data_IF_761260817343
#
_entry.id   IF_761260817343
#
_cell.length_a   1.000
_cell.length_b   1.000
_cell.length_c   1.000
_cell.angle_alpha   90.00
_cell.angle_beta   90.00
_cell.angle_gamma   90.00
#
_symmetry.space_group_name_H-M   'P 1'
#
loop_
_entity.id
_entity.type
_entity.pdbx_description
1 polymer ?
#
# COMPACT_ATOMS: atom_id res chain seq x y z
N UNK A 1 6.70 -5.44 -12.46
CA UNK A 1 7.29 -3.98 -12.83
C UNK A 1 6.53 -3.25 -12.60
N UNK A 2 5.95 -2.15 -11.38
CA UNK A 2 5.03 -1.14 -11.85
C UNK A 2 6.24 0.10 -12.69
N UNK A 3 5.02 0.49 -13.53
CA UNK A 3 5.46 1.71 -14.69
C UNK A 3 4.77 3.23 -14.06
N UNK A 4 5.67 4.19 -13.27
CA UNK A 4 4.70 5.50 -12.95
C UNK A 4 4.11 5.40 -11.80
N UNK A 5 5.00 5.21 -10.80
CA UNK A 5 3.39 5.02 -9.67
C UNK A 5 3.82 6.02 -8.56
N UNK A 6 2.61 6.63 -8.51
CA UNK A 6 2.24 7.41 -7.20
C UNK A 6 1.04 6.91 -6.13
N UNK A 7 1.70 7.99 -4.87
CA UNK A 7 0.75 7.15 -3.42
C UNK A 7 -0.70 8.21 -4.04
N UNK A 8 -1.53 7.63 -4.02
CA UNK A 8 -2.82 8.18 -4.14
C UNK A 8 -3.79 8.55 -2.73
N UNK A 9 -3.63 7.67 -1.87
CA UNK A 9 -4.33 7.67 -0.60
C UNK A 9 -3.37 6.84 0.12
N UNK A 10 -3.35 7.42 1.13
CA UNK A 10 -2.46 6.71 2.92
C UNK A 10 -3.09 7.04 3.48
N UNK A 11 -3.98 5.25 4.31
CA UNK A 11 -4.82 5.73 5.75
C UNK A 11 -3.62 4.47 6.32
N UNK A 12 -3.27 5.41 7.69
CA UNK A 12 -2.89 5.02 8.67
C UNK A 12 -3.82 4.48 9.89
N UNK A 13 -3.22 3.78 11.10
CA UNK A 13 -3.97 2.86 12.07
C UNK A 13 -4.41 3.92 12.74
N UNK A 14 -5.42 3.71 13.53
CA UNK A 14 -5.85 4.76 14.72
C UNK A 14 -4.90 4.10 15.97
N UNK A 15 -4.01 5.24 16.52
CA UNK A 15 -3.44 4.35 18.21
C UNK A 15 -4.68 4.65 18.95
N UNK A 16 -5.35 4.09 19.08
CA UNK A 16 -6.32 3.33 20.18
C UNK A 16 -5.34 2.85 21.56
N UNK A 17 -5.47 3.55 22.84
CA UNK A 17 -4.60 3.36 23.86
C UNK A 17 -4.83 2.20 24.81
N UNK A 18 -6.15 1.46 24.52
CA UNK A 18 -6.72 0.29 24.52
C UNK A 18 -7.10 -0.47 23.77
N UNK A 19 -6.49 -0.13 21.93
CA UNK A 19 -6.17 -1.24 21.10
C UNK A 19 -5.20 -2.23 20.99
N UNK A 20 -5.10 -3.41 21.01
CA UNK A 20 -4.57 -4.66 20.93
C UNK A 20 -4.30 -5.11 19.92
N UNK A 21 -4.66 -4.57 18.68
CA UNK A 21 -4.63 -4.61 17.56
C UNK A 21 -3.61 -4.29 16.79
N UNK A 22 -2.74 -5.03 15.95
CA UNK A 22 -1.47 -4.80 15.04
C UNK A 22 -2.19 -3.39 14.15
N UNK A 23 -1.36 -2.52 14.72
CA UNK A 23 -0.92 -1.14 13.58
C UNK A 23 -0.67 -1.64 12.25
N UNK A 24 -1.99 -1.87 11.34
CA UNK A 24 -1.52 -1.87 9.57
C UNK A 24 -1.81 -0.32 8.73
N UNK A 25 -0.53 0.15 8.27
CA UNK A 25 -0.78 1.38 7.57
C UNK A 25 -0.74 0.74 6.14
N UNK A 26 -1.88 1.32 5.28
CA UNK A 26 -2.22 0.84 3.80
C UNK A 26 -2.36 2.08 3.31
N UNK A 27 -1.71 1.82 2.28
CA UNK A 27 -0.79 3.20 0.70
C UNK A 27 -1.79 2.50 -0.25
N UNK A 28 -2.45 3.34 -1.24
CA UNK A 28 -2.90 3.26 -2.26
C UNK A 28 -2.14 3.74 -3.02
N UNK A 29 -1.91 3.29 -4.87
CA UNK A 29 -1.13 3.59 -5.59
C UNK A 29 -1.42 3.66 -6.89
N UNK A 30 -1.62 4.44 -7.41
CA UNK A 30 -2.19 4.62 -9.41
C UNK A 30 -0.89 4.32 -9.94
N UNK A 31 -1.03 3.97 -10.80
CA UNK A 31 0.42 3.50 -11.75
C UNK A 31 -0.50 3.23 -13.57
N UNK A 32 0.28 3.72 -13.98
CA UNK A 32 0.50 3.61 -15.39
C UNK A 32 0.58 2.37 -16.18
N UNK A 33 0.64 1.32 -15.62
CA UNK A 33 0.95 0.12 -16.11
C UNK A 33 1.46 -0.88 -15.58
N UNK A 34 1.27 -2.42 -15.37
CA UNK A 34 1.89 -3.71 -14.63
C UNK A 34 2.09 -4.12 -15.63
N UNK A 35 3.42 -5.02 -15.15
CA UNK A 35 4.39 -5.72 -16.19
C UNK A 35 4.48 -6.99 -15.15
N UNK A 36 3.93 -8.26 -15.13
CA UNK A 36 3.96 -9.54 -14.56
C UNK A 36 4.83 -9.95 -15.23
N UNK A 37 6.20 -10.29 -14.72
CA UNK A 37 7.17 -11.41 -15.11
C UNK A 37 7.17 -12.43 -14.44
N UNK A 38 6.62 -13.63 -14.51
CA UNK A 38 6.99 -14.78 -14.40
C UNK A 38 8.16 -15.24 -14.86
N UNK A 39 8.90 -15.70 -13.84
CA UNK A 39 10.35 -16.22 -13.73
C UNK A 39 10.19 -17.50 -14.44
N UNK A 40 11.19 -18.03 -15.73
CA UNK A 40 11.81 -18.89 -15.41
C UNK A 40 12.83 -18.55 -14.27
#
# INVERSE_FOLDING_TARGET
KLNNAWPTKISATDLKSDGNEVAIDSIEIAHEGLTITNGK
#
